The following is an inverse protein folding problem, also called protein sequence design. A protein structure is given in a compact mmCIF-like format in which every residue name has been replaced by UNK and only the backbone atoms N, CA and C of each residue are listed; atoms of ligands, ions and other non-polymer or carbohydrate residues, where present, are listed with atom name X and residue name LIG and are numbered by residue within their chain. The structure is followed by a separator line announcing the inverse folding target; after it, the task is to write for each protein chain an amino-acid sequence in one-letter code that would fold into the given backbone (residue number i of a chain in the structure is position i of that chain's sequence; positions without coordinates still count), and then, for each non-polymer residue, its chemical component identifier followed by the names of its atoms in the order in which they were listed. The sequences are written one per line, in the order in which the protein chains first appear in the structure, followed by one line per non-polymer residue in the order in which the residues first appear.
data_IF_550240828489
#
_entry.id   IF_550240828489
#
_cell.length_a   1.000
_cell.length_b   1.000
_cell.length_c   1.000
_cell.angle_alpha   90.00
_cell.angle_beta   90.00
_cell.angle_gamma   90.00
#
_symmetry.space_group_name_H-M   'P 1'
#
loop_
_entity.id
_entity.type
_entity.pdbx_description
1 polymer ?
#
# COMPACT_ATOMS: atom_id res chain seq x y z
N UNK A 1 -9.68 -19.62 6.35
CA UNK A 1 -10.31 -18.38 6.85
C UNK A 1 -11.59 -17.37 6.70
N UNK A 2 -12.42 -17.08 7.34
CA UNK A 2 -13.20 -15.96 7.74
C UNK A 2 -12.34 -14.76 7.75
N UNK A 3 -13.50 -13.91 7.45
CA UNK A 3 -12.80 -12.42 7.09
C UNK A 3 -12.47 -12.18 8.77
N UNK A 4 -13.31 -12.51 9.66
CA UNK A 4 -12.65 -11.94 11.18
C UNK A 4 -11.96 -13.01 11.45
N UNK A 5 -11.47 -13.77 11.12
CA UNK A 5 -10.04 -14.49 11.32
C UNK A 5 -9.02 -14.02 10.40
N UNK A 6 -9.09 -13.27 9.64
CA UNK A 6 -8.22 -12.53 8.82
C UNK A 6 -7.99 -11.21 9.30
N UNK A 7 -9.13 -10.65 10.03
CA UNK A 7 -9.16 -9.31 10.85
C UNK A 7 -8.46 -9.71 12.28
N UNK A 8 -8.19 -10.79 12.82
CA UNK A 8 -7.27 -10.87 14.11
C UNK A 8 -5.92 -11.22 13.48
N UNK A 9 -5.91 -12.02 13.22
CA UNK A 9 -4.16 -11.86 12.39
C UNK A 9 -3.55 -10.61 12.14
N UNK A 10 -4.48 -9.57 11.88
CA UNK A 10 -4.10 -8.15 11.52
C UNK A 10 -4.05 -7.02 12.47
N UNK A 11 -4.85 -8.05 13.19
CA UNK A 11 -4.33 -7.09 14.86
C UNK A 11 -5.94 -6.20 15.31
N UNK A 12 -6.96 -6.39 13.91
CA UNK A 12 -7.94 -5.68 14.55
C UNK A 12 -8.52 -5.86 15.71
N UNK A 13 -9.18 -4.97 16.62
CA UNK A 13 -10.14 -5.00 17.72
C UNK A 13 -11.07 -5.74 17.50
N UNK A 14 -11.67 -6.96 18.36
CA UNK A 14 -12.44 -7.89 18.10
C UNK A 14 -14.21 -7.32 17.76
N UNK A 15 -14.19 -6.14 17.95
CA UNK A 15 -15.70 -5.41 17.88
C UNK A 15 -15.94 -4.39 16.74
N UNK A 16 -14.43 -4.63 15.89
CA UNK A 16 -14.40 -3.42 14.94
C UNK A 16 -14.79 -3.99 13.18
N UNK A 17 -15.61 -3.16 12.97
CA UNK A 17 -16.55 -3.55 11.72
C UNK A 17 -16.27 -2.65 10.58
N UNK A 18 -16.13 -3.69 10.09
CA UNK A 18 -14.87 -3.34 8.23
C UNK A 18 -16.29 -2.99 7.38
N UNK A 19 -16.66 -2.10 6.73
CA UNK A 19 -18.38 -1.75 5.86
C UNK A 19 -17.73 -1.53 4.87
N UNK A 20 -18.48 -2.45 3.39
CA UNK A 20 -18.19 -2.14 2.07
C UNK A 20 -18.56 -3.65 1.59
N UNK A 21 -18.63 -3.80 0.21
CA UNK A 21 -18.85 -4.98 -0.25
C UNK A 21 -17.74 -5.64 0.72
N UNK A 22 -18.07 -7.33 -0.05
CA UNK A 22 -17.43 -8.54 0.70
C UNK A 22 -15.40 -8.19 -0.39
N UNK A 23 -15.49 -7.87 -0.76
CA UNK A 23 -14.21 -7.37 -2.12
C UNK A 23 -13.28 -6.48 -1.30
N UNK A 24 -14.09 -5.51 -0.80
CA UNK A 24 -13.66 -4.25 -0.60
C UNK A 24 -12.75 -4.47 1.16
N UNK A 25 -13.78 -5.37 1.69
CA UNK A 25 -13.11 -5.55 3.28
C UNK A 25 -12.32 -6.52 3.39
N UNK A 26 -11.99 -7.76 2.21
CA UNK A 26 -10.97 -8.54 2.30
C UNK A 26 -10.27 -7.74 1.65
N UNK A 27 -10.24 -7.03 0.76
CA UNK A 27 -8.55 -6.50 0.39
C UNK A 27 -8.20 -5.48 1.78
N UNK A 28 -8.96 -4.54 2.31
CA UNK A 28 -8.45 -3.79 3.01
C UNK A 28 -8.00 -4.69 4.19
N UNK A 29 -8.43 -6.08 4.85
CA UNK A 29 -7.72 -6.62 5.68
C UNK A 29 -6.55 -7.44 5.20
N UNK A 30 -6.13 -7.57 3.68
CA UNK A 30 -5.36 -8.53 3.04
C UNK A 30 -4.06 -7.39 2.87
N UNK A 31 -4.32 -5.95 2.66
CA UNK A 31 -3.15 -4.96 2.26
C UNK A 31 -2.99 -4.05 3.33
N UNK A 32 -4.00 -4.54 4.73
CA UNK A 32 -3.46 -3.55 5.96
C UNK A 32 -2.09 -3.69 6.75
N UNK A 33 -1.78 -2.59 7.18
CA UNK A 33 -0.72 -3.50 8.28
C UNK A 33 -1.40 -3.36 9.86
N UNK A 34 -0.56 -4.49 10.42
CA UNK A 34 -0.85 -4.84 11.40
C UNK A 34 -1.56 -3.59 12.43
N UNK A 35 -2.10 -3.32 13.03
CA UNK A 35 -3.01 -1.86 14.01
C UNK A 35 -1.94 -2.31 15.10
N UNK A 36 -1.71 -3.15 15.95
CA UNK A 36 -0.54 -3.42 16.85
C UNK A 36 0.71 -2.88 16.29
N UNK A 37 1.53 -3.44 15.30
CA UNK A 37 2.59 -3.24 14.62
C UNK A 37 2.66 -1.19 14.53
N UNK A 38 1.44 -0.73 13.67
CA UNK A 38 1.64 0.53 13.90
C UNK A 38 1.34 1.48 14.99
N UNK A 39 0.61 1.12 16.16
CA UNK A 39 0.90 1.28 17.36
C UNK A 39 2.19 1.43 18.17
N UNK A 40 3.14 0.43 17.80
CA UNK A 40 4.43 0.16 18.39
C UNK A 40 5.33 1.16 17.68
N UNK A 41 4.87 1.53 16.42
CA UNK A 41 5.76 2.39 15.49
C UNK A 41 5.48 3.86 15.83
N UNK A 42 4.24 3.93 16.76
CA UNK A 42 3.91 4.92 16.53
C UNK A 42 3.96 5.75 17.87
N UNK A 43 4.42 4.70 19.20
CA UNK A 43 4.97 5.15 20.46
C UNK A 43 6.19 5.47 20.10
N UNK A 44 7.27 4.81 19.48
CA UNK A 44 8.85 5.13 19.25
C UNK A 44 8.68 6.04 18.70
N UNK A 45 8.16 6.71 17.37
CA UNK A 45 8.15 7.75 16.89
C UNK A 45 7.18 9.40 17.86
N UNK A 46 6.61 9.19 18.72
CA UNK A 46 6.08 9.63 19.86
C UNK A 46 7.01 10.05 20.74
N UNK A 47 7.95 9.02 21.27
CA UNK A 47 9.38 9.37 22.30
C UNK A 47 10.19 9.57 21.37
N UNK A 48 10.80 9.55 20.46
CA UNK A 48 11.59 10.10 19.70
C UNK A 48 11.26 11.95 19.27
N UNK A 49 10.15 12.16 19.24
CA UNK A 49 10.15 13.35 18.43
C UNK A 49 9.96 14.27 19.99
N UNK A 50 9.70 13.79 20.89
CA UNK A 50 9.50 14.28 22.54
C UNK A 50 10.93 14.52 22.79
N UNK A 51 11.81 13.76 22.85
CA UNK A 51 13.40 13.54 23.25
C UNK A 51 13.89 14.86 22.20
N UNK A 52 13.69 14.87 21.05
CA UNK A 52 13.96 15.91 20.51
C UNK A 52 13.38 17.30 20.65
N UNK A 53 12.74 17.27 21.29
CA UNK A 53 12.12 18.82 21.75
C UNK A 53 12.50 19.42 22.63
N UNK A 54 13.38 18.09 23.47
CA UNK A 54 14.17 18.72 24.73
C UNK A 54 15.68 19.05 24.58
N UNK A 55 16.36 18.98 23.29
CA UNK A 55 17.26 19.10 22.13
C UNK A 55 17.10 19.98 20.81
N UNK A 56 16.91 21.59 21.79
CA UNK A 56 16.45 22.66 20.35
C UNK A 56 17.58 22.75 19.51
N UNK A 57 17.14 22.60 17.93
CA UNK A 57 17.22 23.75 17.21
C UNK A 57 15.90 23.14 15.91
N UNK A 58 15.02 22.74 16.56
CA UNK A 58 13.74 22.18 15.59
C UNK A 58 14.13 21.97 13.67
N UNK A 59 16.04 21.56 13.99
CA UNK A 59 15.92 21.52 12.53
C UNK A 59 15.25 19.93 11.58
N UNK A 60 14.26 19.97 10.56
CA UNK A 60 13.76 18.58 9.91
C UNK A 60 14.97 17.80 9.39
N UNK A 61 14.35 16.86 9.74
CA UNK A 61 15.36 15.78 9.05
C UNK A 61 15.16 15.63 7.22
N UNK A 62 16.40 15.75 6.85
CA UNK A 62 16.63 15.70 5.67
C UNK A 62 16.38 14.12 5.67
N UNK A 63 15.28 13.75 5.27
CA UNK A 63 14.54 12.72 4.40
C UNK A 63 15.71 12.50 2.93
N UNK A 64 16.53 12.09 2.68
CA UNK A 64 17.34 12.04 1.60
C UNK A 64 18.53 10.53 2.01
N UNK A 65 17.82 9.78 1.53
CA UNK A 65 18.24 8.81 1.22
C UNK A 65 17.99 7.63 1.60
N UNK A 66 16.61 7.33 2.34
CA UNK A 66 16.06 5.74 2.58
C UNK A 66 15.41 5.13 1.70
N UNK A 67 14.76 5.46 0.85
CA UNK A 67 14.10 5.07 -0.67
C UNK A 67 14.75 5.29 -2.20
N UNK A 68 16.46 4.58 -2.45
CA UNK A 68 16.23 4.87 -3.40
C UNK A 68 14.96 3.72 -4.34
N UNK A 69 14.49 3.85 -5.03
CA UNK A 69 13.56 2.85 -5.86
C UNK A 69 14.64 1.55 -6.65
N UNK A 70 14.69 0.56 -6.05
CA UNK A 70 15.27 -0.31 -6.77
C UNK A 70 15.16 -0.30 -8.81
N UNK A 71 16.42 -0.80 -8.94
CA UNK A 71 16.43 -0.80 -10.69
C UNK A 71 14.93 -1.31 -11.44
N UNK A 72 14.12 -1.94 -10.60
CA UNK A 72 12.57 -2.23 -11.08
C UNK A 72 12.02 -0.61 -11.88
N UNK A 73 11.92 0.06 -11.91
CA UNK A 73 11.17 1.06 -12.23
C UNK A 73 11.50 1.45 -14.15
N UNK A 74 12.43 0.46 -14.30
CA UNK A 74 13.12 0.41 -16.19
C UNK A 74 11.81 -0.35 -17.00
N UNK A 75 10.60 -1.64 -16.17
CA UNK A 75 9.46 -2.32 -16.52
C UNK A 75 8.34 -1.79 -17.14
N UNK A 76 7.85 -0.82 -16.78
CA UNK A 76 6.80 0.18 -16.71
C UNK A 76 6.84 0.72 -18.13
N UNK A 77 7.11 0.15 -19.48
CA UNK A 77 6.76 0.19 -20.70
C UNK A 77 5.36 -0.16 -21.36
N UNK A 78 4.58 0.22 -20.99
CA UNK A 78 2.71 -0.32 -21.45
C UNK A 78 3.13 0.33 -22.58
N UNK A 79 2.88 -1.23 -23.65
CA UNK A 79 2.50 -0.57 -25.14
C UNK A 79 1.46 -0.20 -25.59
N UNK A 80 1.73 1.33 -25.47
CA UNK A 80 0.53 2.18 -26.42
C UNK A 80 0.29 1.49 -27.84
N UNK A 81 -1.12 0.62 -27.31
CA UNK A 81 -1.46 1.06 -28.28
C UNK A 81 -2.21 1.60 -28.99
N UNK A 82 -1.27 2.13 -30.49
CA UNK A 82 -2.08 3.25 -31.44
C UNK A 82 -2.29 2.26 -32.58
N UNK A 83 -3.93 2.73 -32.70
CA UNK A 83 -4.89 2.28 -33.26
C UNK A 83 -4.71 2.94 -35.27
N UNK A 84 -4.18 1.91 -35.97
CA UNK A 84 -3.86 2.29 -37.18
C UNK A 84 -4.75 1.21 -38.38
N UNK A 85 -6.10 1.58 -38.32
CA UNK A 85 -6.41 1.63 -39.67
C UNK A 85 -5.92 0.35 -40.63
N UNK A 86 -6.96 -0.49 -41.25
CA UNK A 86 -7.28 -0.81 -42.39
C UNK A 86 -6.66 -1.72 -43.34
N UNK A 87 -6.70 -3.05 -43.71
CA UNK A 87 -5.81 -3.67 -44.43
C UNK A 87 -7.43 -4.72 -45.14
N UNK A 88 -8.17 -4.70 -45.59
CA UNK A 88 -9.22 -5.38 -45.96
C UNK A 88 -8.57 -7.38 -46.95
N UNK A 89 -8.36 -8.52 -45.85
CA UNK A 89 -8.45 -8.93 -47.16
C UNK A 89 -9.55 -10.63 -46.66
N UNK A 90 -10.57 -10.58 -47.54
CA UNK A 90 -11.04 -11.73 -47.80
C UNK A 90 -10.63 -13.10 -47.20
N UNK A 91 -11.47 -13.99 -46.33
CA UNK A 91 -11.66 -15.64 -46.99
C UNK A 91 -12.81 -16.28 -45.76
N UNK A 92 -13.83 -16.49 -45.87
CA UNK A 92 -14.98 -17.55 -45.24
C UNK A 92 -14.53 -18.62 -43.87
N UNK A 93 -15.45 -18.44 -43.68
CA UNK A 93 -16.07 -19.41 -42.27
C UNK A 93 -15.49 -20.78 -42.87
N UNK A 94 -15.48 -21.58 -41.68
CA UNK A 94 -16.39 -22.88 -41.37
C UNK A 94 -17.29 -22.71 -40.19
#
# INVERSE_FOLDING_TARGET
LTTRERATIQTFPENFHLVGSKTDVEQVIGNAVPVKLAQYVAERLRTHIAARQINGDGSPLRQSSLFQPGPEASYASKPHVTDHSTLEVSRTRP
#
